data_IF_617825067241
#
_entry.id   IF_617825067241
#
_cell.length_a   1.000
_cell.length_b   1.000
_cell.length_c   1.000
_cell.angle_alpha   90.00
_cell.angle_beta   90.00
_cell.angle_gamma   90.00
#
_symmetry.space_group_name_H-M   'P 1'
#
loop_
_entity.id
_entity.type
_entity.pdbx_description
1 polymer ?
#
# COMPACT_ATOMS: atom_id res chain seq x y z
N UNK A 1 -53.42 -29.16 15.18
CA UNK A 1 -52.31 -29.15 15.12
C UNK A 1 -52.25 -27.17 15.31
N UNK A 2 -51.06 -27.44 15.65
CA UNK A 2 -50.78 -26.37 16.58
C UNK A 2 -49.59 -25.81 15.91
N UNK A 3 -49.39 -24.98 14.66
CA UNK A 3 -48.52 -24.25 13.96
C UNK A 3 -47.60 -23.39 14.94
N UNK A 4 -46.27 -24.09 15.31
CA UNK A 4 -45.41 -23.40 15.84
C UNK A 4 -44.55 -22.25 14.68
N UNK A 5 -44.86 -21.03 14.61
CA UNK A 5 -44.31 -20.62 13.87
C UNK A 5 -42.93 -20.06 14.82
N UNK A 6 -41.52 -20.83 13.96
CA UNK A 6 -40.47 -20.72 13.87
C UNK A 6 -39.84 -18.88 13.36
N UNK A 7 -40.23 -18.08 13.91
CA UNK A 7 -39.00 -16.99 14.37
C UNK A 7 -37.96 -16.89 14.20
N UNK A 8 -37.11 -16.54 13.21
CA UNK A 8 -35.77 -17.14 12.88
C UNK A 8 -35.10 -15.50 12.78
N UNK A 9 -34.50 -15.20 13.74
CA UNK A 9 -34.43 -13.83 14.25
C UNK A 9 -32.68 -13.61 13.55
N UNK A 10 -33.21 -12.69 12.63
CA UNK A 10 -31.91 -11.87 11.30
C UNK A 10 -30.64 -11.35 12.84
N UNK A 11 -30.00 -12.33 13.36
CA UNK A 11 -29.02 -11.35 13.97
C UNK A 11 -27.87 -10.56 12.94
N UNK A 12 -27.95 -9.28 13.01
CA UNK A 12 -27.14 -8.60 11.62
C UNK A 12 -25.85 -9.24 12.03
N UNK A 13 -24.90 -10.23 11.20
CA UNK A 13 -24.02 -10.42 10.71
C UNK A 13 -22.86 -8.84 10.27
N UNK A 14 -22.70 -8.71 11.58
CA UNK A 14 -21.62 -7.54 11.67
C UNK A 14 -20.18 -8.48 11.10
N UNK A 15 -19.87 -8.31 9.44
CA UNK A 15 -18.42 -8.57 9.27
C UNK A 15 -17.57 -7.30 10.08
N UNK A 16 -17.62 -7.50 11.27
CA UNK A 16 -16.56 -6.50 12.23
C UNK A 16 -14.83 -7.00 11.59
N UNK A 17 -14.15 -6.11 11.15
CA UNK A 17 -12.99 -6.17 11.78
C UNK A 17 -12.95 -6.62 13.50
N UNK A 18 -12.17 -7.49 13.38
CA UNK A 18 -12.30 -7.96 15.22
C UNK A 18 -11.42 -7.43 16.25
N UNK A 19 -10.25 -6.02 15.29
CA UNK A 19 -9.86 -5.16 15.59
C UNK A 19 -9.90 -3.97 15.97
N UNK A 20 -9.56 -2.68 16.78
CA UNK A 20 -9.88 -1.60 16.72
C UNK A 20 -9.24 -0.83 15.05
N UNK A 21 -9.73 -0.77 14.48
CA UNK A 21 -9.59 0.21 13.00
C UNK A 21 -8.78 1.56 13.70
N UNK A 22 -7.11 1.87 12.96
CA UNK A 22 -6.60 2.93 13.41
C UNK A 22 -6.93 3.83 12.40
N UNK A 23 -6.69 3.34 11.24
CA UNK A 23 -6.84 4.42 10.19
C UNK A 23 -7.62 3.16 8.51
N UNK A 24 -8.83 4.03 8.22
CA UNK A 24 -9.30 2.75 7.46
C UNK A 24 -9.42 3.58 5.72
N UNK A 25 -8.60 3.71 4.93
CA UNK A 25 -8.48 3.63 3.85
C UNK A 25 -8.78 3.11 2.64
N UNK A 26 -9.66 2.27 3.07
CA UNK A 26 -10.97 1.36 2.42
C UNK A 26 -11.71 2.99 1.73
N UNK A 27 -11.83 3.18 0.18
CA UNK A 27 -12.53 4.21 -0.58
C UNK A 27 -13.67 3.62 -0.24
N UNK A 28 -14.97 4.43 0.20
CA UNK A 28 -15.95 4.55 0.18
C UNK A 28 -16.67 4.66 -0.72
N UNK A 29 -17.85 3.82 -1.27
CA UNK A 29 -18.38 4.24 -2.69
C UNK A 29 -18.97 5.41 -2.70
N UNK A 30 -19.23 6.40 -1.47
CA UNK A 30 -19.48 7.40 -2.00
C UNK A 30 -18.62 8.48 -1.97
N UNK A 31 -17.21 7.78 -1.92
CA UNK A 31 -15.86 9.02 -2.35
C UNK A 31 -15.80 9.25 -3.57
N UNK A 32 -15.61 10.30 -3.77
CA UNK A 32 -15.51 11.50 -5.18
C UNK A 32 -14.31 11.62 -5.68
N UNK A 33 -14.67 12.35 -6.92
CA UNK A 33 -13.33 12.59 -7.73
C UNK A 33 -12.53 13.84 -7.09
N UNK A 34 -13.24 14.92 -6.64
CA UNK A 34 -13.63 16.17 -5.75
C UNK A 34 -13.19 15.79 -4.59
N UNK A 35 -13.35 14.65 -3.71
CA UNK A 35 -12.94 14.13 -2.38
C UNK A 35 -11.34 14.08 -2.75
N UNK A 36 -10.82 13.42 -3.31
CA UNK A 36 -9.68 13.42 -3.87
C UNK A 36 -8.54 14.74 -3.69
N UNK A 37 -9.22 15.43 -4.78
CA UNK A 37 -8.59 16.66 -5.15
C UNK A 37 -8.39 17.77 -4.32
N UNK A 38 -9.35 17.58 -3.21
CA UNK A 38 -9.49 18.12 -1.89
C UNK A 38 -8.54 17.98 -0.90
N UNK A 39 -7.65 16.42 -1.07
CA UNK A 39 -7.48 15.68 -0.17
C UNK A 39 -8.55 15.45 1.32
N UNK A 40 -9.55 15.17 1.36
CA UNK A 40 -10.81 15.20 2.09
C UNK A 40 -10.33 13.98 2.90
N UNK A 41 -10.53 13.24 4.14
CA UNK A 41 -10.24 12.60 4.65
C UNK A 41 -10.88 10.89 4.16
N UNK A 42 -9.80 9.79 3.95
CA UNK A 42 -8.86 9.68 5.19
C UNK A 42 -7.46 9.74 3.78
N UNK A 43 -7.51 10.65 2.79
CA UNK A 43 -6.27 10.52 2.22
C UNK A 43 -5.53 12.47 1.90
N UNK A 44 -4.45 12.20 1.80
CA UNK A 44 -3.52 13.31 1.57
C UNK A 44 -3.25 12.77 0.18
N UNK A 45 -2.81 14.05 -0.66
CA UNK A 45 -2.87 13.41 -2.00
C UNK A 45 -2.03 14.98 -2.74
N UNK A 46 -0.97 15.57 -1.94
CA UNK A 46 0.06 16.42 -2.22
C UNK A 46 1.23 16.12 -3.10
N UNK A 47 1.49 14.66 -2.94
CA UNK A 47 2.59 13.71 -3.62
C UNK A 47 2.28 13.49 -5.39
N UNK A 48 2.37 14.28 -6.00
CA UNK A 48 1.83 14.41 -7.36
C UNK A 48 2.71 15.09 -8.54
N UNK A 49 2.38 15.13 -9.72
CA UNK A 49 2.43 15.86 -10.68
C UNK A 49 1.65 17.55 -10.44
N UNK A 50 2.10 18.08 -11.33
CA UNK A 50 1.41 19.51 -11.63
C UNK A 50 -0.25 19.63 -11.39
N UNK A 51 -0.80 18.39 -12.15
CA UNK A 51 -2.06 17.98 -12.03
C UNK A 51 -2.97 18.07 -11.20
N UNK A 52 -4.10 18.05 -11.05
CA UNK A 52 -4.99 17.68 -9.76
C UNK A 52 -4.88 16.02 -9.78
N UNK A 53 -5.41 15.73 -8.06
CA UNK A 53 -4.93 14.44 -7.79
C UNK A 53 -5.62 13.39 -8.59
N UNK A 54 -7.02 14.04 -8.86
CA UNK A 54 -7.76 12.32 -10.02
C UNK A 54 -7.08 12.66 -11.54
N UNK A 55 -6.46 13.28 -12.00
CA UNK A 55 -5.21 13.17 -13.15
C UNK A 55 -4.75 11.69 -12.91
N UNK A 56 -4.21 11.74 -11.56
CA UNK A 56 -3.10 10.48 -11.80
C UNK A 56 -3.87 9.25 -10.96
N UNK A 57 -4.93 9.28 -10.01
CA UNK A 57 -6.02 8.68 -8.89
C UNK A 57 -7.32 8.62 -9.90
N UNK A 58 -7.66 7.38 -9.86
CA UNK A 58 -9.19 7.40 -10.19
C UNK A 58 -9.81 5.90 -9.03
N UNK A 59 -11.28 7.03 -8.81
CA UNK A 59 -11.88 5.63 -8.19
C UNK A 59 -13.12 4.87 -9.26
N UNK A 60 -12.43 3.49 -9.15
CA UNK A 60 -13.49 2.75 -10.39
C UNK A 60 -15.10 2.38 -9.74
N UNK A 61 -15.47 2.77 -8.74
CA UNK A 61 -16.69 2.27 -7.95
C UNK A 61 -17.18 0.97 -8.25
N UNK A 62 -17.96 0.57 -9.29
CA UNK A 62 -18.27 -0.78 -9.44
C UNK A 62 -17.50 -1.35 -10.63
N UNK A 63 -17.06 -0.76 -11.21
CA UNK A 63 -16.44 -0.78 -12.28
C UNK A 63 -15.58 -2.33 -12.56
N UNK A 64 -14.76 -2.64 -11.29
CA UNK A 64 -13.41 -3.40 -11.26
C UNK A 64 -13.76 -3.87 -9.58
N UNK A 65 -13.98 -5.24 -9.30
CA UNK A 65 -14.39 -5.81 -7.94
C UNK A 65 -13.23 -5.53 -6.69
N UNK A 66 -12.78 -4.68 -5.48
CA UNK A 66 -12.05 -4.98 -4.51
C UNK A 66 -11.66 -5.94 -4.36
N UNK A 67 -10.53 -6.50 -3.62
CA UNK A 67 -10.24 -7.65 -2.94
C UNK A 67 -11.19 -8.41 -2.35
N UNK A 68 -11.62 -9.33 -2.53
CA UNK A 68 -12.59 -10.22 -2.00
C UNK A 68 -12.60 -10.75 -0.51
N UNK A 69 -11.35 -10.03 -0.14
CA UNK A 69 -11.20 -10.79 1.38
C UNK A 69 -11.26 -10.32 2.26
N UNK A 70 -12.05 -8.82 2.24
CA UNK A 70 -12.68 -7.76 3.21
C UNK A 70 -14.03 -7.46 2.77
N UNK A 71 -14.75 -8.39 1.87
CA UNK A 71 -15.83 -8.04 1.57
C UNK A 71 -17.01 -8.22 2.52
N UNK A 72 -17.88 -7.93 2.65
CA UNK A 72 -19.35 -8.26 3.84
C UNK A 72 -19.53 -9.28 3.48
N UNK A 73 -19.67 -10.07 4.25
CA UNK A 73 -20.41 -11.43 4.48
C UNK A 73 -21.96 -11.54 4.18
N UNK A 74 -22.70 -11.88 3.07
CA UNK A 74 -24.12 -12.18 2.98
C UNK A 74 -25.15 -13.13 4.06
N UNK A 75 -24.31 -14.20 4.36
CA UNK A 75 -24.59 -14.92 5.32
C UNK A 75 -23.41 -15.40 6.31
N UNK A 76 -24.50 -15.21 7.48
CA UNK A 76 -23.33 -15.37 9.23
C UNK A 76 -22.36 -16.41 9.14
N UNK A 77 -22.27 -17.28 8.54
CA UNK A 77 -21.49 -18.54 8.95
C UNK A 77 -20.58 -19.06 7.23
N UNK A 78 -20.87 -18.41 6.24
CA UNK A 78 -20.38 -19.04 4.96
C UNK A 78 -19.11 -17.66 4.37
N UNK A 79 -17.88 -18.12 4.16
CA UNK A 79 -16.91 -17.32 3.53
C UNK A 79 -17.42 -16.63 2.42
N UNK A 80 -18.60 -16.74 1.51
CA UNK A 80 -19.02 -16.64 0.42
C UNK A 80 -20.54 -16.98 0.20
N UNK A 81 -21.39 -15.85 -0.55
CA UNK A 81 -20.72 -15.04 -1.32
C UNK A 81 -20.10 -13.59 -0.26
N UNK A 82 -19.43 -12.95 -0.83
CA UNK A 82 -19.37 -11.23 0.45
C UNK A 82 -19.53 -10.60 -1.28
N UNK A 83 -19.85 -8.91 -0.68
CA UNK A 83 -20.63 -8.11 -1.36
C UNK A 83 -19.04 -7.05 -0.86
N UNK A 84 -18.92 -6.12 -1.89
CA UNK A 84 -18.00 -5.23 -1.89
C UNK A 84 -18.44 -4.42 -0.91
N UNK A 85 -17.60 -3.78 -0.34
CA UNK A 85 -18.04 -2.07 0.77
C UNK A 85 -17.27 -0.93 0.51
N UNK A 86 -16.08 -1.69 -0.65
CA UNK A 86 -15.60 -0.12 -0.84
C UNK A 86 -15.13 -0.34 -2.69
N UNK A 87 -14.94 0.33 -2.96
CA UNK A 87 -14.15 1.27 -4.37
C UNK A 87 -12.88 0.96 -4.55
N UNK A 88 -12.32 -0.05 -5.59
CA UNK A 88 -10.96 0.40 -5.69
C UNK A 88 -10.14 1.44 -6.00
N UNK A 89 -9.20 1.85 -5.51
CA UNK A 89 -8.62 2.78 -6.16
C UNK A 89 -7.05 2.95 -7.03
N UNK A 90 -7.79 3.00 -8.46
CA UNK A 90 -6.03 2.88 -9.28
C UNK A 90 -5.45 3.99 -9.18
N UNK A 91 -4.33 4.21 -9.19
CA UNK A 91 -3.02 4.70 -8.99
C UNK A 91 -2.16 4.55 -10.23
N UNK A 92 -1.98 5.90 -11.17
CA UNK A 92 -0.77 5.86 -12.11
C UNK A 92 -0.25 6.79 -12.07
N UNK A 93 0.90 6.68 -12.88
CA UNK A 93 1.61 7.89 -13.14
C UNK A 93 2.05 7.89 -15.00
N UNK A 94 2.41 9.49 -14.77
CA UNK A 94 2.81 10.04 -16.56
C UNK A 94 3.80 10.40 -16.54
N UNK A 95 4.22 10.73 -17.87
CA UNK A 95 5.51 11.63 -18.27
C UNK A 95 5.02 12.90 -17.30
N UNK A 96 3.72 13.55 -16.70
CA UNK A 96 3.83 14.98 -15.75
C UNK A 96 3.57 14.51 -14.55
N UNK A 97 4.03 13.44 -13.97
CA UNK A 97 3.96 13.23 -12.43
C UNK A 97 5.67 13.21 -11.83
N UNK A 98 6.15 14.89 -12.03
CA UNK A 98 7.25 15.11 -11.32
C UNK A 98 6.44 15.69 -10.20
N UNK A 99 6.99 15.67 -8.75
CA UNK A 99 6.78 16.02 -7.85
C UNK A 99 7.37 17.54 -7.78
N UNK A 100 7.27 18.50 -6.86
CA UNK A 100 7.89 19.35 -6.86
C UNK A 100 7.83 19.79 -4.88
N UNK A 101 8.54 18.66 -4.30
CA UNK A 101 8.62 19.31 -2.89
C UNK A 101 8.42 20.51 -2.64
N UNK A 102 7.74 21.35 -1.51
CA UNK A 102 7.83 22.45 -1.36
C UNK A 102 7.41 23.45 -2.24
N UNK A 103 7.50 23.04 -3.60
CA UNK A 103 7.07 23.60 -4.79
C UNK A 103 8.57 24.54 -5.24
N UNK A 104 9.77 24.04 -5.28
CA UNK A 104 10.69 24.74 -5.52
C UNK A 104 11.97 23.92 -6.53
N UNK A 105 11.59 22.43 -5.93
CA UNK A 105 12.61 21.51 -6.29
C UNK A 105 12.11 20.46 -6.86
N UNK A 106 12.02 20.52 -8.66
CA UNK A 106 11.00 19.36 -9.28
C UNK A 106 12.34 17.77 -9.32
N UNK A 107 11.40 16.94 -8.25
CA UNK A 107 11.89 15.65 -8.74
C UNK A 107 12.25 14.97 -9.70
N UNK A 108 13.07 15.64 -11.04
CA UNK A 108 12.91 14.79 -12.67
C UNK A 108 13.28 13.51 -13.07
N UNK A 109 14.46 13.27 -11.87
CA UNK A 109 14.77 11.79 -11.76
C UNK A 109 13.33 10.73 -11.09
N UNK A 110 12.22 10.91 -11.19
CA UNK A 110 11.19 10.50 -10.22
C UNK A 110 10.42 10.49 -11.32
N UNK A 111 9.31 9.71 -11.20
CA UNK A 111 7.64 9.67 -11.90
C UNK A 111 6.97 9.19 -10.39
N UNK A 112 6.25 9.80 -9.91
CA UNK A 112 5.74 9.37 -8.26
C UNK A 112 4.69 10.00 -8.79
N UNK A 113 3.33 9.39 -8.05
CA UNK A 113 2.27 9.96 -7.11
C UNK A 113 2.04 8.41 -6.24
N UNK A 114 1.76 9.08 -5.14
CA UNK A 114 1.40 8.50 -3.65
C UNK A 114 0.01 9.39 -3.04
N UNK A 115 -0.83 8.51 -2.29
CA UNK A 115 -1.69 8.88 -1.78
C UNK A 115 -1.52 8.34 -0.18
N UNK A 116 -1.43 9.23 0.61
CA UNK A 116 -0.83 8.89 1.82
C UNK A 116 -1.91 9.10 3.04
N UNK A 117 -1.92 8.23 3.84
CA UNK A 117 -2.51 8.50 5.06
C UNK A 117 -2.95 9.50 5.90
N UNK A 118 -3.79 10.04 6.30
CA UNK A 118 -4.22 11.25 6.93
C UNK A 118 -5.93 11.56 7.80
N UNK A 119 -5.53 11.84 8.80
CA UNK A 119 -6.84 12.53 9.37
C UNK A 119 -6.69 13.54 9.89
N UNK A 120 -8.01 14.50 9.78
CA UNK A 120 -8.70 15.81 10.06
C UNK A 120 -7.17 16.71 9.25
N UNK A 121 -6.95 16.09 7.55
CA UNK A 121 -6.26 17.57 7.33
C UNK A 121 -4.31 17.28 7.99
N UNK A 122 -4.28 16.30 8.27
CA UNK A 122 -2.87 16.00 8.68
C UNK A 122 -2.32 14.44 8.83
N UNK A 123 -1.22 14.25 8.91
CA UNK A 123 -0.45 12.87 8.90
C UNK A 123 -0.46 12.91 10.50
N UNK A 124 0.04 14.17 10.88
CA UNK A 124 0.48 13.85 12.34
C UNK A 124 -0.57 13.88 13.24
N UNK A 125 -1.73 13.60 12.75
CA UNK A 125 -2.93 13.29 13.52
C UNK A 125 -2.82 11.90 14.07
N UNK A 126 -2.65 11.05 13.10
CA UNK A 126 -2.19 9.58 12.53
C UNK A 126 -1.24 8.89 13.64
N UNK A 127 0.50 9.20 13.37
CA UNK A 127 1.40 9.06 14.17
C UNK A 127 1.26 8.58 15.45
N UNK A 128 0.57 9.20 16.39
CA UNK A 128 0.54 8.57 18.25
C UNK A 128 -0.08 6.97 17.97
N UNK A 129 -1.12 7.06 17.16
CA UNK A 129 -2.28 6.09 17.20
C UNK A 129 -1.78 4.81 16.20
N UNK A 130 -1.21 5.53 14.96
CA UNK A 130 -0.37 4.19 13.98
C UNK A 130 1.01 3.52 14.23
N UNK A 131 1.91 4.37 14.95
CA UNK A 131 3.05 4.06 15.46
C UNK A 131 3.86 4.14 16.57
N UNK A 132 3.12 3.46 17.33
CA UNK A 132 3.43 2.75 18.80
C UNK A 132 2.65 1.57 19.16
N UNK A 133 3.54 0.82 20.17
CA UNK A 133 3.33 -0.19 20.57
C UNK A 133 3.49 -1.51 19.12
N UNK A 134 2.32 -2.46 19.10
CA UNK A 134 1.89 -2.83 17.56
C UNK A 134 0.68 -3.14 16.79
N UNK A 135 1.47 -2.60 15.38
CA UNK A 135 -0.07 -2.22 14.52
C UNK A 135 0.24 -2.79 13.68
N UNK A 136 -0.27 -3.39 12.56
CA UNK A 136 -0.75 -3.72 11.18
C UNK A 136 -1.00 -2.99 9.66
N UNK A 137 -0.23 -3.14 8.48
CA UNK A 137 -0.50 -2.10 7.64
C UNK A 137 -0.80 -3.31 6.70
N UNK A 138 -2.39 -3.30 6.34
CA UNK A 138 -3.00 -4.16 5.45
C UNK A 138 -3.15 -3.00 4.09
N UNK A 139 -2.85 -3.99 2.98
CA UNK A 139 -3.32 -3.59 1.44
C UNK A 139 -3.59 -4.69 0.93
N UNK A 140 -4.08 -4.30 -0.21
CA UNK A 140 -3.92 -5.44 -1.75
C UNK A 140 -3.71 -4.82 -3.11
N UNK A 141 -2.61 -5.57 -3.68
CA UNK A 141 -2.20 -4.71 -4.79
C UNK A 141 -2.90 -5.63 -5.91
N UNK A 142 -3.10 -5.08 -7.24
CA UNK A 142 -3.36 -6.08 -8.25
C UNK A 142 -3.07 -4.87 -9.76
N UNK A 143 -2.30 -5.27 -10.49
CA UNK A 143 -2.18 -4.78 -11.97
C UNK A 143 -3.44 -4.11 -12.50
N UNK A 144 -2.58 -3.27 -13.02
CA UNK A 144 -3.79 -2.09 -14.32
C UNK A 144 -3.23 -2.60 -15.22
N UNK A 145 -4.17 -3.42 -15.88
CA UNK A 145 -3.78 -4.31 -17.19
C UNK A 145 -3.54 -3.32 -18.45
N UNK A 146 -4.15 -1.93 -18.29
CA UNK A 146 -4.34 -0.93 -18.69
C UNK A 146 -3.66 0.15 -18.94
N UNK A 147 -2.35 -0.11 -17.89
CA UNK A 147 -1.23 0.68 -17.57
C UNK A 147 0.07 0.33 -17.32
N UNK A 148 0.24 -1.17 -18.02
CA UNK A 148 1.73 -2.12 -17.37
C UNK A 148 2.70 -1.52 -17.10
N UNK A 149 3.38 -2.01 -15.97
CA UNK A 149 4.30 -1.52 -15.55
C UNK A 149 5.94 -1.60 -16.43
N UNK A 150 6.68 -0.87 -16.35
CA UNK A 150 8.35 -0.87 -17.18
C UNK A 150 9.04 -1.83 -15.81
N UNK A 151 9.55 -3.33 -16.05
CA UNK A 151 10.17 -3.87 -15.15
C UNK A 151 11.75 -4.04 -15.01
N UNK A 152 11.82 -2.81 -16.18
CA UNK A 152 13.39 -2.43 -16.21
C UNK A 152 13.92 -1.36 -15.17
N UNK A 153 12.75 -1.16 -14.81
CA UNK A 153 13.03 0.63 -13.41
C UNK A 153 12.85 -0.28 -12.48
N UNK A 154 12.83 0.60 -10.82
CA UNK A 154 12.55 -0.13 -9.33
C UNK A 154 10.99 0.68 -9.20
N UNK A 155 10.25 0.25 -8.62
CA UNK A 155 8.95 0.40 -8.41
C UNK A 155 8.99 0.74 -6.65
N UNK A 156 8.45 1.96 -5.92
CA UNK A 156 8.18 1.67 -4.62
C UNK A 156 6.60 1.76 -4.69
N UNK A 157 6.08 0.62 -3.90
CA UNK A 157 4.49 1.08 -4.62
C UNK A 157 3.71 1.30 -2.68
N UNK A 158 4.56 0.66 -1.41
CA UNK A 158 3.94 1.16 -0.12
C UNK A 158 4.89 1.14 0.74
N UNK A 159 4.96 2.14 1.35
CA UNK A 159 5.97 2.00 2.63
C UNK A 159 6.01 3.48 3.57
N UNK A 160 6.43 3.00 4.29
CA UNK A 160 6.43 4.35 5.25
C UNK A 160 7.66 5.32 5.52
N UNK A 161 7.54 6.77 5.30
CA UNK A 161 8.20 7.54 5.34
C UNK A 161 8.67 8.44 6.57
N UNK A 162 9.77 7.85 7.10
CA UNK A 162 10.03 8.93 8.33
C UNK A 162 10.74 10.19 7.82
N UNK A 163 10.88 11.35 8.14
CA UNK A 163 11.57 12.60 8.24
C UNK A 163 13.19 12.29 7.90
N UNK A 164 13.28 11.59 7.27
CA UNK A 164 15.16 11.39 7.06
C UNK A 164 14.77 11.03 5.63
N UNK A 165 13.65 10.34 4.91
CA UNK A 165 13.67 10.11 3.30
C UNK A 165 13.52 8.58 3.21
N UNK A 166 13.85 8.07 4.51
CA UNK A 166 14.44 6.29 4.48
C UNK A 166 12.84 5.51 4.38
N UNK A 167 12.74 4.34 4.60
CA UNK A 167 11.41 3.77 5.13
C UNK A 167 11.49 2.64 6.03
N UNK A 168 10.09 2.43 6.87
CA UNK A 168 10.78 1.79 8.12
C UNK A 168 10.58 0.35 7.43
N UNK A 169 9.48 0.01 6.29
CA UNK A 169 9.65 -1.19 5.19
C UNK A 169 8.86 -0.75 4.10
N UNK A 170 9.07 -1.38 2.81
CA UNK A 170 8.83 -1.03 1.60
C UNK A 170 8.38 -2.04 1.01
N UNK A 171 7.03 -1.65 0.14
CA UNK A 171 7.18 -2.86 -1.26
C UNK A 171 7.97 -2.57 -2.00
N UNK A 172 8.51 -3.31 -2.67
CA UNK A 172 9.27 -2.72 -4.08
C UNK A 172 8.98 -3.89 -5.18
N UNK A 173 8.82 -3.54 -6.67
CA UNK A 173 8.37 -3.96 -7.68
C UNK A 173 9.68 -4.00 -8.92
N UNK A 174 10.12 -4.44 -10.00
CA UNK A 174 10.89 -4.20 -10.50
C UNK A 174 12.31 -4.50 -10.46
N UNK A 175 13.27 -3.89 -11.19
CA UNK A 175 14.38 -4.15 -11.37
C UNK A 175 15.32 -2.85 -10.28
N UNK A 176 15.85 -3.43 -9.42
CA UNK A 176 16.64 -2.66 -8.81
C UNK A 176 17.57 -0.86 -8.95
N UNK A 177 17.42 -0.23 -8.69
CA UNK A 177 18.16 0.97 -9.34
C UNK A 177 19.72 0.68 -8.41
N UNK A 178 20.73 0.58 -9.41
CA UNK A 178 21.98 0.66 -9.47
C UNK A 178 22.50 1.23 -10.32
N UNK A 179 23.92 1.88 -9.49
CA UNK A 179 24.88 2.48 -10.12
C UNK A 179 26.27 1.85 -10.11
N UNK A 180 26.56 1.52 -11.04
CA UNK A 180 26.40 1.12 -12.79
C UNK A 180 24.94 0.40 -12.81
N UNK A 181 24.61 0.51 -13.54
CA UNK A 181 23.20 -0.41 -14.08
C UNK A 181 23.64 -1.96 -14.44
N UNK A 182 22.75 -2.84 -13.48
CA UNK A 182 22.54 -4.29 -13.43
C UNK A 182 22.18 -4.73 -15.04
N UNK A 183 21.85 -6.30 -15.35
CA UNK A 183 21.25 -6.61 -15.75
C UNK A 183 19.76 -6.34 -15.49
N UNK A 184 19.16 -6.03 -17.28
CA UNK A 184 17.80 -5.41 -17.05
C UNK A 184 16.81 -5.98 -18.17
N UNK A 185 15.54 -6.55 -18.05
CA UNK A 185 15.14 -6.82 -16.42
C UNK A 185 15.65 -7.56 -15.55
N UNK A 186 15.81 -6.86 -14.05
CA UNK A 186 16.26 -8.32 -12.94
C UNK A 186 15.50 -8.99 -13.29
N UNK A 187 15.87 -10.94 -12.32
CA UNK A 187 15.42 -12.04 -12.58
C UNK A 187 14.56 -11.51 -11.91
N UNK A 188 14.54 -10.97 -10.50
CA UNK A 188 12.93 -11.29 -9.76
C UNK A 188 12.42 -9.90 -10.36
N UNK A 189 12.18 -9.12 -11.46
CA UNK A 189 11.95 -7.72 -11.64
C UNK A 189 10.27 -7.75 -11.52
N UNK A 190 9.55 -9.14 -11.89
CA UNK A 190 8.09 -9.52 -11.82
C UNK A 190 7.91 -10.42 -10.37
N UNK A 191 8.51 -9.97 -9.20
CA UNK A 191 8.40 -9.98 -7.86
C UNK A 191 7.81 -9.38 -7.13
N UNK A 192 6.79 -9.04 -6.19
CA UNK A 192 7.00 -8.23 -4.77
C UNK A 192 8.21 -8.77 -4.14
N UNK A 193 8.35 -7.33 -3.60
CA UNK A 193 9.89 -7.60 -2.38
C UNK A 193 9.30 -7.05 -1.61
N UNK A 194 8.84 -7.08 -0.02
CA UNK A 194 8.93 -6.62 1.15
C UNK A 194 10.38 -6.41 1.59
N UNK A 195 10.43 -5.42 2.02
CA UNK A 195 12.04 -5.10 2.83
C UNK A 195 11.45 -4.01 4.07
N UNK A 196 12.87 -4.64 4.55
CA UNK A 196 13.25 -3.79 6.23
C UNK A 196 13.82 -2.16 5.86
N UNK A 197 14.17 -1.72 6.58
CA UNK A 197 14.53 -0.56 6.71
C UNK A 197 16.08 -0.86 6.44
N UNK A 198 16.72 -1.41 6.35
CA UNK A 198 18.17 -1.79 5.27
C UNK A 198 18.07 -2.59 4.16
N UNK A 199 17.31 -2.30 3.55
CA UNK A 199 16.70 -3.15 2.22
C UNK A 199 16.52 -4.14 2.26
N UNK A 200 17.03 -5.08 3.24
CA UNK A 200 16.53 -6.79 3.10
C UNK A 200 15.41 -6.99 2.92
N UNK A 201 15.81 -7.74 2.11
CA UNK A 201 14.81 -8.83 1.22
C UNK A 201 13.75 -9.47 2.58
N UNK A 202 13.18 -9.30 3.04
CA UNK A 202 11.81 -10.55 4.05
C UNK A 202 10.79 -11.39 3.47
N UNK A 203 10.57 -10.97 2.70
CA UNK A 203 9.63 -12.08 1.84
C UNK A 203 9.24 -11.54 0.44
N UNK A 204 9.35 -12.44 -0.46
CA UNK A 204 9.15 -12.11 -1.72
C UNK A 204 8.15 -13.34 -2.57
N UNK A 205 7.48 -12.77 -3.75
CA UNK A 205 6.58 -13.35 -4.52
C UNK A 205 6.41 -13.11 -5.83
N UNK A 206 6.26 -13.65 -6.56
CA UNK A 206 5.66 -13.59 -8.13
C UNK A 206 4.61 -12.76 -8.43
N UNK A 207 4.35 -11.36 -8.64
CA UNK A 207 3.37 -10.44 -9.00
C UNK A 207 2.44 -11.19 -10.16
N UNK A 208 1.68 -11.88 -9.85
CA UNK A 208 0.56 -12.42 -11.00
C UNK A 208 -0.54 -11.65 -11.75
N UNK A 209 -0.54 -11.50 -12.50
CA UNK A 209 -1.37 -10.96 -13.30
C UNK A 209 -2.67 -11.85 -13.09
N UNK A 210 -4.68 -10.39 -13.22
CA UNK A 210 -5.29 -10.47 -12.73
C UNK A 210 -5.73 -10.98 -11.33
N UNK A 211 -4.78 -11.41 -10.55
CA UNK A 211 -4.99 -11.68 -9.23
C UNK A 211 -4.69 -10.48 -8.24
N UNK A 212 -5.58 -10.34 -6.94
CA UNK A 212 -5.51 -9.57 -5.88
C UNK A 212 -4.07 -10.04 -5.28
N UNK A 213 -3.12 -9.59 -4.43
CA UNK A 213 -1.76 -9.67 -4.10
C UNK A 213 -2.44 -9.12 -1.78
N UNK A 214 -2.88 -9.74 -1.50
CA UNK A 214 -3.02 -8.82 -0.17
C UNK A 214 -1.92 -9.61 0.75
N UNK A 215 -1.33 -8.14 1.16
CA UNK A 215 -0.52 -8.69 2.33
C UNK A 215 -0.83 -7.42 4.05
N UNK A 216 -0.12 -7.92 4.63
CA UNK A 216 -0.26 -7.36 5.74
C UNK A 216 1.43 -7.43 6.43
N UNK A 217 1.65 -6.29 7.22
CA UNK A 217 2.91 -5.56 7.62
C UNK A 217 2.82 -5.49 8.96
N UNK A 218 3.01 -6.45 9.88
CA UNK A 218 2.85 -6.13 11.40
C UNK A 218 4.27 -5.57 11.90
N UNK A 219 3.91 -4.11 12.12
CA UNK A 219 5.50 -3.19 12.81
C UNK A 219 5.13 -2.96 14.35
N UNK A 220 6.36 -3.95 15.26
CA UNK A 220 6.27 -3.70 16.61
C UNK A 220 7.22 -2.38 16.87
N UNK A 221 6.58 -1.26 17.18
CA UNK A 221 7.79 -0.17 17.15
C UNK A 221 8.40 -0.22 18.77
N UNK A 222 7.88 -1.21 19.76
CA UNK A 222 8.55 -0.81 21.04
C UNK A 222 9.92 -2.11 20.95
N UNK A 223 9.30 -3.37 20.27
CA UNK A 223 10.89 -4.11 19.68
C UNK A 223 11.68 -3.65 18.57
N UNK A 224 10.92 -2.96 17.61
CA UNK A 224 11.72 -2.60 16.43
C UNK A 224 11.78 -3.87 15.51
N UNK A 225 10.84 -4.64 15.44
CA UNK A 225 10.92 -5.91 14.63
C UNK A 225 9.57 -5.84 13.68
N UNK A 226 9.31 -6.50 12.39
CA UNK A 226 8.69 -6.38 11.14
C UNK A 226 7.98 -8.06 10.69
N UNK A 227 6.98 -8.59 11.13
CA UNK A 227 6.18 -9.39 10.17
C UNK A 227 5.54 -9.62 9.21
N UNK A 228 5.23 -10.20 8.20
CA UNK A 228 4.61 -10.65 7.22
C UNK A 228 3.74 -10.99 6.89
N UNK A 229 2.62 -11.09 6.61
CA UNK A 229 1.24 -11.47 6.21
C UNK A 229 1.29 -11.71 4.83
N UNK A 230 1.12 -12.72 4.06
CA UNK A 230 0.38 -12.48 3.00
C UNK A 230 -0.48 -13.07 2.62
N UNK A 231 -1.53 -13.70 1.59
CA UNK A 231 -2.34 -14.33 0.74
C UNK A 231 -3.01 -13.83 -0.65
N UNK A 232 -3.38 -14.71 -1.71
CA UNK A 232 -4.19 -14.19 -2.83
C UNK A 232 -5.35 -13.79 -3.13
N UNK A 233 -6.34 -13.09 -3.59
CA UNK A 233 -7.83 -13.51 -3.75
C UNK A 233 -8.59 -13.16 -2.43
N UNK A 234 -9.24 -14.34 -2.46
CA UNK A 234 -10.12 -14.65 -1.32
C UNK A 234 -9.47 -15.26 -0.05
N UNK A 235 -8.50 -15.81 -0.02
CA UNK A 235 -7.49 -16.34 0.52
C UNK A 235 -7.06 -15.64 1.81
N UNK A 236 -7.33 -16.47 3.26
CA UNK A 236 -7.26 -15.54 4.32
C UNK A 236 -5.67 -15.10 4.78
N UNK A 237 -5.17 -14.08 4.91
CA UNK A 237 -3.67 -14.01 5.32
C UNK A 237 -2.96 -14.92 6.04
N UNK A 238 -2.02 -15.23 5.96
CA UNK A 238 -1.13 -16.06 6.45
C UNK A 238 0.30 -15.77 6.60
N UNK A 239 0.88 -15.72 8.06
CA UNK A 239 2.31 -15.57 8.48
C UNK A 239 3.32 -16.31 7.02
N UNK A 240 3.95 -15.34 6.26
CA UNK A 240 5.01 -16.01 5.96
C UNK A 240 6.27 -15.24 6.11
N UNK A 241 6.62 -15.20 7.57
CA UNK A 241 7.59 -14.73 8.18
C UNK A 241 7.62 -14.55 9.37
N UNK A 242 8.35 -15.58 10.76
CA UNK A 242 8.48 -14.87 11.86
C UNK A 242 8.55 -12.94 12.22
N UNK A 243 8.53 -12.55 13.52
CA UNK A 243 9.12 -11.63 13.90
C UNK A 243 10.59 -11.70 13.36
N UNK A 244 10.85 -10.19 12.43
CA UNK A 244 12.42 -10.26 12.05
C UNK A 244 12.82 -8.69 12.60
N UNK A 245 14.13 -8.79 12.82
CA UNK A 245 14.55 -7.22 13.63
C UNK A 245 14.58 -6.02 12.39
N UNK A 246 14.27 -5.04 12.90
CA UNK A 246 14.85 -3.87 11.92
C UNK A 246 15.40 -2.85 12.21
N UNK A 247 16.32 -2.87 13.03
CA UNK A 247 17.20 -2.63 13.98
C UNK A 247 18.20 -1.18 13.30
N UNK A 248 18.22 -1.21 12.15
CA UNK A 248 18.57 0.17 11.44
C UNK A 248 17.59 1.17 11.48
N UNK A 249 16.25 0.88 11.99
CA UNK A 249 14.82 1.88 11.48
C UNK A 249 14.99 2.67 13.47
N UNK A 250 15.52 3.95 13.13
CA UNK A 250 15.31 4.83 14.30
C UNK A 250 13.99 4.28 15.41
N UNK A 251 14.24 4.94 16.30
CA UNK A 251 12.95 4.78 17.49
C UNK A 251 12.32 6.13 17.99
N UNK A 252 11.41 5.77 18.35
CA UNK A 252 10.76 6.66 18.82
C UNK A 252 10.13 7.93 17.59
N UNK A 253 9.81 9.07 17.67
CA UNK A 253 9.31 10.24 17.17
C UNK A 253 10.25 10.49 15.70
N UNK A 254 11.72 9.77 16.15
CA UNK A 254 12.51 9.72 15.11
C UNK A 254 12.49 8.87 13.55
N UNK A 255 11.70 7.56 13.96
CA UNK A 255 11.41 6.57 13.33
C UNK A 255 9.84 6.91 12.72
N UNK A 256 9.33 7.55 13.54
CA UNK A 256 7.55 7.60 12.43
C UNK A 256 7.60 8.51 11.67
N UNK A 257 6.90 8.06 10.72
CA UNK A 257 7.10 9.02 9.17
C UNK A 257 5.28 8.52 8.67
N UNK A 258 4.78 8.53 7.39
CA UNK A 258 3.56 8.75 6.69
C UNK A 258 3.84 7.55 5.57
N UNK A 259 2.50 7.28 6.35
CA UNK A 259 1.76 6.08 5.39
C UNK A 259 1.57 6.12 3.92
N UNK A 260 2.42 5.87 2.82
CA UNK A 260 2.31 6.07 1.09
C UNK A 260 1.72 4.49 0.61
N UNK A 261 0.76 4.93 -0.21
CA UNK A 261 0.82 3.66 -1.33
C UNK A 261 0.43 4.52 -2.24
N UNK A 262 0.74 3.51 -3.17
CA UNK A 262 0.93 4.65 -5.17
C UNK A 262 2.01 3.93 -5.64
N UNK A 263 2.52 4.67 -7.01
CA UNK A 263 3.38 4.46 -7.27
C UNK A 263 4.51 5.46 -7.41
N UNK A 264 5.95 5.26 -7.10
CA UNK A 264 6.91 6.05 -7.34
C UNK A 264 8.18 5.21 -8.07
N UNK A 265 7.90 5.74 -9.49
CA UNK A 265 9.44 4.87 -10.48
C UNK A 265 10.28 5.63 -10.37
N UNK A 266 11.42 4.81 -10.18
CA UNK A 266 13.21 5.19 -9.99
C UNK A 266 13.56 5.49 -11.79
N UNK A 267 14.45 6.27 -12.32
CA UNK A 267 15.09 6.36 -13.86
C UNK A 267 15.82 5.19 -13.43
N UNK A 268 16.44 5.16 -15.13
CA UNK A 268 17.60 4.17 -14.81
C UNK A 268 18.46 5.23 -15.36
N UNK A 269 19.85 5.03 -15.25
CA UNK A 269 21.43 5.42 -15.23
C UNK A 269 21.40 6.18 -16.26
N UNK A 270 21.93 6.90 -16.39
CA UNK A 270 21.47 8.16 -18.12
C UNK A 270 23.63 7.67 -18.06
N UNK A 271 24.29 7.37 -19.59
CA UNK A 271 25.69 7.47 -19.19
C UNK A 271 26.16 8.95 -19.34
N UNK A 272 25.04 9.79 -19.84
CA UNK A 272 25.78 10.92 -20.32
C UNK A 272 25.44 11.47 -19.42
N UNK A 273 25.17 11.51 -18.28
CA UNK A 273 24.76 12.38 -16.89
C UNK A 273 26.62 12.59 -16.09
N UNK A 274 26.52 13.62 -15.79
CA UNK A 274 28.06 13.51 -14.69
C UNK A 274 28.15 12.23 -13.58
N UNK A 275 29.39 11.43 -13.23
CA UNK A 275 29.23 10.61 -12.33
C UNK A 275 28.68 11.26 -10.60
N UNK A 276 28.49 12.74 -10.20
CA UNK A 276 27.80 13.31 -9.13
C UNK A 276 26.46 12.81 -9.77
N UNK A 277 25.73 13.08 -11.17
CA UNK A 277 24.62 13.22 -11.03
C UNK A 277 24.14 12.09 -11.67
N UNK A 278 24.53 11.07 -11.86
CA UNK A 278 24.17 9.63 -11.70
C UNK A 278 23.79 9.10 -10.42
N UNK A 279 24.53 10.25 -9.48
CA UNK A 279 24.24 9.78 -7.77
C UNK A 279 22.85 9.68 -7.76
N UNK A 280 23.03 11.42 -7.98
CA UNK A 280 21.69 12.22 -7.79
C UNK A 280 20.42 11.32 -8.62
N UNK A 281 20.48 10.48 -8.26
CA UNK A 281 18.60 9.54 -8.63
C UNK A 281 17.02 10.21 -8.21
N UNK A 282 16.78 11.20 -7.98
CA UNK A 282 16.10 12.22 -6.95
C UNK A 282 16.43 13.38 -8.16
N UNK A 283 17.21 13.37 -9.25
CA UNK A 283 17.18 14.53 -10.37
C UNK A 283 17.08 14.32 -11.30
N UNK A 284 18.09 13.36 -11.63
CA UNK A 284 18.77 12.44 -12.56
C UNK A 284 18.21 11.39 -13.17
N UNK A 285 19.02 10.93 -14.15
CA UNK A 285 18.80 9.50 -14.88
C UNK A 285 17.48 9.53 -16.33
N UNK A 286 17.44 8.68 -17.37
CA UNK A 286 16.56 8.16 -17.97
C UNK A 286 15.26 7.83 -17.34
N UNK A 287 13.88 8.55 -18.07
CA UNK A 287 12.64 7.96 -17.84
C UNK A 287 11.97 7.64 -19.10
N UNK A 288 11.47 6.53 -18.76
CA UNK A 288 10.78 6.03 -20.11
C UNK A 288 9.33 5.47 -19.80
N UNK A 289 8.50 5.51 -21.28
CA UNK A 289 6.97 4.88 -21.02
C UNK A 289 5.84 5.79 -21.40
N UNK A 290 4.97 5.79 -20.48
CA UNK A 290 3.84 6.95 -20.90
C UNK A 290 2.92 6.80 -19.91
N UNK A 291 2.11 5.71 -19.73
CA UNK A 291 1.58 5.42 -18.49
C UNK A 291 1.30 4.41 -17.82
N UNK A 292 1.98 4.15 -16.61
CA UNK A 292 1.90 3.04 -16.11
C UNK A 292 0.44 3.31 -14.46
N UNK A 293 0.54 1.93 -13.91
CA UNK A 293 -0.45 2.17 -12.96
C UNK A 293 -0.67 0.81 -12.08
N UNK A 294 -1.20 0.78 -10.63
CA UNK A 294 -1.48 -0.54 -10.11
C UNK A 294 -2.89 -0.09 -9.66
N UNK A 295 -3.49 -0.90 -9.14
CA UNK A 295 -5.38 -1.28 -8.38
C UNK A 295 -4.71 -1.46 -6.95
N UNK A 296 -5.37 -0.74 -5.65
CA UNK A 296 -5.67 -0.94 -4.64
C UNK A 296 -6.95 -1.10 -3.84
N UNK A 297 -6.92 -1.70 -2.74
CA UNK A 297 -8.32 -2.05 -2.33
C UNK A 297 -7.74 -2.85 -0.63
N UNK A 298 -8.20 -2.55 0.09
CA UNK A 298 -8.18 -3.14 1.65
C UNK A 298 -7.29 -2.58 2.00
N UNK A 299 -6.95 -0.94 1.91
CA UNK A 299 -5.77 -0.53 2.84
C UNK A 299 -6.56 0.21 4.15
N UNK A 300 -5.75 -0.42 5.22
CA UNK A 300 -6.25 -0.16 6.17
C UNK A 300 -4.60 -0.31 7.56
N UNK A 301 -4.83 0.19 8.68
CA UNK A 301 -3.86 0.33 9.48
C UNK A 301 -4.92 -0.51 10.58
N UNK A 302 -4.47 -1.46 11.43
CA UNK A 302 -5.51 -1.75 12.88
C UNK A 302 -4.49 -1.81 14.04
N UNK A 303 -4.64 -1.52 15.32
CA UNK A 303 -4.25 -2.17 16.47
C UNK A 303 -3.77 -3.98 16.51
N UNK A 304 -3.25 -4.37 17.18
CA UNK A 304 -3.31 -6.29 17.60
C UNK A 304 -3.82 -6.04 18.52
N UNK A 305 -4.69 -5.14 19.24
CA UNK A 305 -5.62 -5.70 20.87
C UNK A 305 -6.02 -6.76 20.40
N UNK A 306 -6.88 -7.46 19.49
CA UNK A 306 -7.54 -8.65 19.28
C UNK A 306 -6.91 -9.65 18.41
N UNK A 307 -5.81 -9.30 18.41
CA UNK A 307 -5.23 -10.21 17.42
C UNK A 307 -4.82 -9.23 15.91
N UNK A 308 -4.51 -10.16 14.31
CA UNK A 308 -4.75 -9.41 13.38
C UNK A 308 -6.05 -10.11 12.29
N UNK A 309 -6.40 -8.67 12.00
CA UNK A 309 -7.42 -8.99 10.76
C UNK A 309 -7.28 -10.08 9.56
N UNK A 310 -7.23 -11.09 9.35
CA UNK A 310 -6.75 -12.31 7.97
C UNK A 310 -7.92 -12.38 7.01
N UNK A 311 -8.78 -11.52 7.13
CA UNK A 311 -10.04 -11.90 6.60
C UNK A 311 -10.99 -12.78 6.60
N UNK A 312 -11.93 -12.96 6.12
CA UNK A 312 -13.71 -13.31 6.38
C UNK A 312 -13.67 -13.46 7.82
N UNK A 313 -14.21 -12.16 8.42
CA UNK A 313 -14.55 -12.11 9.98
C UNK A 313 -13.38 -12.58 10.58
N UNK A 314 -12.33 -13.29 10.45
CA UNK A 314 -11.42 -14.29 11.27
C UNK A 314 -9.92 -12.94 11.75
N UNK A 315 -9.59 -13.83 13.20
CA UNK A 315 -8.30 -13.32 13.47
C UNK A 315 -7.30 -14.28 13.95
N UNK A 316 -5.95 -13.79 13.71
CA UNK A 316 -4.74 -14.34 14.07
C UNK A 316 -4.06 -13.70 15.21
N UNK A 317 -2.98 -14.13 16.17
CA UNK A 317 -2.49 -13.99 17.03
C UNK A 317 -1.25 -13.07 16.36
N UNK A 318 -0.94 -11.94 17.13
CA UNK A 318 -0.08 -11.09 16.61
C UNK A 318 1.08 -12.02 16.61
N UNK A 319 2.26 -11.99 16.07
CA UNK A 319 3.17 -12.70 15.42
C UNK A 319 4.33 -12.26 16.42
N UNK A 320 5.34 -13.37 16.68
CA UNK A 320 6.59 -12.99 17.97
C UNK A 320 7.54 -13.82 17.08
#
# INVERSE_FOLDING_TARGET
MVGVSLFLALLPALSALATPIIYDGRAPFNYTKADFDASVDPYLTVVKGSQNASHYTTLLGKSVPPTPLWGRQILPLLPFPTIPNEQVVAVSIDNSSVFLPGGTNPQFGFRRTDVIAQKAGSTANLLPQMETGITVFHFSIKLDEKKPLNYNHEYQIVFIEPSDGSHVFGIQLGSPFTNPTGPLPAKNAHSFKVLDHALNVLFMTPFTSGSWHNFAVQVDWDKNTLAVLYSKDAGPLKAVTKAIPNTSHATGAAGQGEFHFGVLKLPLVNPNDSPADQGDVVHHGIQEGTTEGLLYSGVFVESVANGISVGGGRTVKAIN
#
